data_IF_539772558963
#
_entry.id   IF_539772558963
#
_cell.length_a   1.000
_cell.length_b   1.000
_cell.length_c   1.000
_cell.angle_alpha   90.00
_cell.angle_beta   90.00
_cell.angle_gamma   90.00
#
_symmetry.space_group_name_H-M   'P 1'
#
loop_
_entity.id
_entity.type
_entity.pdbx_description
1 polymer ?
#
# COMPACT_ATOMS: atom_id res chain seq x y z
N UNK A 1 13.29 -9.59 -7.39
CA UNK A 1 13.77 -8.56 -7.82
C UNK A 1 14.86 -8.87 -6.52
N UNK A 2 16.43 -8.51 -6.60
CA UNK A 2 17.33 -8.06 -5.01
C UNK A 2 16.91 -7.29 -4.16
N UNK A 3 17.27 -7.91 -2.80
CA UNK A 3 16.96 -7.10 -1.77
C UNK A 3 18.03 -5.02 -1.79
N UNK A 4 18.55 -5.13 -2.71
CA UNK A 4 19.36 -3.96 -2.71
C UNK A 4 18.05 -2.77 -3.67
N UNK A 5 18.25 -4.00 -4.82
CA UNK A 5 17.10 -3.14 -5.60
C UNK A 5 15.82 -2.63 -5.28
N UNK A 6 15.37 -3.45 -4.14
CA UNK A 6 13.86 -3.08 -3.62
C UNK A 6 14.52 -1.70 -2.86
N UNK A 7 15.26 -1.91 -1.78
CA UNK A 7 16.06 -0.77 -1.16
C UNK A 7 15.88 0.76 -2.05
N UNK A 8 16.84 0.04 -3.48
CA UNK A 8 16.73 1.09 -3.77
C UNK A 8 15.64 2.06 -4.86
N UNK A 9 14.56 1.43 -4.81
CA UNK A 9 13.06 1.38 -5.18
C UNK A 9 12.49 2.47 -4.40
N UNK A 10 12.97 2.06 -3.03
CA UNK A 10 12.18 2.58 -1.79
C UNK A 10 12.90 3.68 -1.48
N UNK A 11 14.07 3.71 -0.97
CA UNK A 11 14.86 5.17 -0.72
C UNK A 11 14.64 6.57 -1.71
N UNK A 12 13.76 6.38 -3.36
CA UNK A 12 13.80 7.18 -4.35
C UNK A 12 12.64 8.36 -3.46
N UNK A 13 13.42 9.72 -3.53
CA UNK A 13 12.17 10.81 -2.44
C UNK A 13 11.19 10.74 -3.33
N UNK A 14 10.65 10.71 -4.44
CA UNK A 14 9.01 10.26 -4.90
C UNK A 14 8.34 9.40 -4.72
N UNK A 15 9.08 8.11 -4.47
CA UNK A 15 8.51 7.05 -3.27
C UNK A 15 8.51 6.96 -2.59
N UNK A 16 9.43 7.41 -1.34
CA UNK A 16 9.52 8.07 0.09
C UNK A 16 8.14 8.74 0.22
N UNK A 17 7.89 9.96 -0.20
CA UNK A 17 6.88 10.60 -0.34
C UNK A 17 5.76 9.99 -0.59
N UNK A 18 5.18 9.34 -1.43
CA UNK A 18 4.24 8.85 -1.54
C UNK A 18 3.61 7.33 -0.42
N UNK A 19 4.80 7.20 -0.03
CA UNK A 19 4.52 5.78 0.69
C UNK A 19 4.09 6.54 2.30
N UNK A 20 4.63 7.76 2.82
CA UNK A 20 4.65 8.19 3.66
C UNK A 20 3.00 9.52 3.69
N UNK A 21 2.95 10.10 2.30
CA UNK A 21 2.06 10.61 2.87
C UNK A 21 0.56 10.76 1.79
N UNK A 22 0.46 9.55 1.26
CA UNK A 22 -0.80 9.35 0.67
C UNK A 22 -1.63 8.14 1.86
N UNK A 23 -2.93 8.52 1.56
CA UNK A 23 -4.06 7.94 2.52
C UNK A 23 -3.82 6.52 1.98
N UNK A 24 -4.43 6.23 0.84
CA UNK A 24 -4.79 4.97 0.86
C UNK A 24 -4.02 4.11 -0.63
N UNK A 25 -4.02 2.95 -0.54
CA UNK A 25 -3.41 1.75 -1.43
C UNK A 25 -4.37 1.42 -1.68
N UNK A 26 -4.38 0.70 -3.39
CA UNK A 26 -5.23 -0.20 -3.67
C UNK A 26 -4.27 -1.43 -3.76
N UNK A 27 -5.19 -2.41 -2.90
CA UNK A 27 -4.67 -3.61 -2.66
C UNK A 27 -5.35 -4.62 -3.36
N UNK A 28 -4.55 -5.66 -4.21
CA UNK A 28 -4.68 -6.88 -5.20
C UNK A 28 -4.56 -8.14 -4.42
N UNK A 29 -5.31 -8.79 -4.58
CA UNK A 29 -5.12 -10.49 -3.72
C UNK A 29 -5.99 -11.79 -4.22
N UNK A 30 -6.08 -12.78 -4.20
CA UNK A 30 -7.02 -13.46 -4.79
C UNK A 30 -8.03 -13.86 -3.50
N UNK A 31 -9.21 -13.92 -4.05
CA UNK A 31 -10.27 -14.63 -3.30
C UNK A 31 -10.48 -16.09 -3.19
N UNK A 32 -11.11 -16.55 -2.29
CA UNK A 32 -11.44 -17.74 -1.55
C UNK A 32 -11.77 -18.55 -3.34
N UNK A 33 -12.62 -17.99 -4.19
CA UNK A 33 -12.91 -18.49 -5.31
C UNK A 33 -11.67 -18.53 -6.75
N UNK A 34 -10.12 -17.99 -6.10
CA UNK A 34 -9.32 -17.92 -6.95
C UNK A 34 -9.10 -16.90 -8.05
N UNK A 35 -10.77 -15.69 -7.80
CA UNK A 35 -10.47 -14.81 -8.96
C UNK A 35 -9.71 -13.58 -8.30
N UNK A 36 -9.42 -12.53 -9.16
CA UNK A 36 -8.79 -11.57 -8.16
C UNK A 36 -9.77 -10.37 -7.68
N UNK A 37 -9.30 -9.66 -6.81
CA UNK A 37 -9.74 -8.53 -5.90
C UNK A 37 -8.80 -7.47 -5.99
N UNK A 38 -9.41 -6.19 -6.08
CA UNK A 38 -8.79 -4.96 -5.46
C UNK A 38 -9.86 -4.18 -4.47
N UNK A 39 -9.03 -3.82 -3.58
CA UNK A 39 -9.97 -2.72 -2.71
C UNK A 39 -8.97 -1.24 -2.74
N UNK A 40 -10.02 -0.38 -2.33
CA UNK A 40 -9.05 0.68 -1.68
C UNK A 40 -8.94 0.37 -0.46
N UNK A 41 -7.51 0.58 0.68
CA UNK A 41 -7.56 0.32 2.19
C UNK A 41 -6.32 1.11 2.62
N UNK A 42 -7.03 2.26 3.36
CA UNK A 42 -5.62 2.68 4.25
C UNK A 42 -4.83 2.06 4.53
N UNK A 43 -3.75 2.69 4.63
CA UNK A 43 -2.03 1.56 4.73
C UNK A 43 -1.29 3.05 5.70
N UNK A 44 -0.11 2.48 6.91
CA UNK A 44 0.67 2.76 7.16
C UNK A 44 2.30 2.15 7.10
N UNK A 45 3.26 3.15 6.55
CA UNK A 45 4.53 2.65 6.05
C UNK A 45 5.79 2.60 7.04
N UNK A 46 6.50 1.13 7.23
CA UNK A 46 6.88 1.21 8.13
C UNK A 46 8.11 1.66 8.54
N UNK A 47 8.88 1.87 7.36
CA UNK A 47 10.21 1.80 6.91
C UNK A 47 10.59 0.77 6.18
N UNK A 48 9.53 -0.34 5.96
CA UNK A 48 10.32 -1.68 5.36
C UNK A 48 8.96 -2.30 4.69
N UNK A 49 7.99 -2.30 5.63
CA UNK A 49 6.76 -3.18 5.01
C UNK A 49 5.27 -2.05 4.88
N UNK A 50 4.46 -2.06 4.17
CA UNK A 50 2.91 -1.25 4.21
C UNK A 50 2.02 -2.38 5.14
N UNK A 51 1.26 -1.97 6.15
CA UNK A 51 0.83 -2.36 7.27
C UNK A 51 -0.60 -1.79 6.82
N UNK A 52 -1.91 -2.77 6.68
CA UNK A 52 -3.35 -2.57 6.65
C UNK A 52 -3.63 -2.94 7.54
N UNK A 53 -4.81 -3.23 8.10
CA UNK A 53 -5.79 -3.01 9.22
C UNK A 53 -7.25 -3.23 9.00
N UNK A 54 -7.82 -4.59 9.75
CA UNK A 54 -9.40 -4.43 9.02
C UNK A 54 -9.83 -5.43 9.99
N UNK A 55 -11.05 -5.12 10.41
CA UNK A 55 -11.84 -6.15 11.17
C UNK A 55 -11.38 -7.89 10.95
N UNK A 56 -11.10 -8.02 12.08
CA UNK A 56 -10.62 -9.73 12.18
C UNK A 56 -11.70 -10.75 11.25
N UNK A 57 -12.78 -10.44 11.02
CA UNK A 57 -13.64 -11.21 10.58
C UNK A 57 -13.65 -10.42 8.95
N UNK A 58 -13.17 -9.69 8.30
CA UNK A 58 -13.23 -9.64 7.12
C UNK A 58 -13.01 -10.77 6.41
N UNK A 59 -13.50 -10.98 5.16
CA UNK A 59 -13.37 -11.90 4.12
C UNK A 59 -11.56 -11.97 3.80
N UNK A 60 -11.42 -10.89 3.43
CA UNK A 60 -9.81 -10.58 2.98
C UNK A 60 -9.07 -11.66 4.12
N UNK A 61 -9.28 -11.52 5.47
CA UNK A 61 -8.58 -11.85 6.47
C UNK A 61 -7.99 -13.15 6.04
N UNK A 62 -9.16 -14.33 5.49
CA UNK A 62 -9.02 -15.98 5.48
C UNK A 62 -8.69 -15.92 4.36
N UNK A 63 -8.42 -15.03 2.73
CA UNK A 63 -8.23 -15.19 2.05
C UNK A 63 -6.83 -15.06 1.42
N UNK A 64 -6.29 -14.25 2.97
CA UNK A 64 -4.63 -13.71 2.72
C UNK A 64 -4.18 -14.92 3.57
N UNK A 65 -4.53 -15.48 4.85
CA UNK A 65 -3.90 -16.27 5.22
C UNK A 65 -3.89 -17.73 4.25
N UNK A 66 -4.75 -17.73 3.69
CA UNK A 66 -4.49 -19.14 2.62
C UNK A 66 -3.98 -18.51 1.61
N UNK A 67 -3.89 -17.44 0.88
CA UNK A 67 -3.15 -17.34 -0.28
C UNK A 67 -2.14 -15.74 -0.15
N UNK A 68 -0.87 -15.52 0.69
CA UNK A 68 -0.56 -14.29 0.83
C UNK A 68 0.31 -13.66 0.18
N UNK A 69 -0.10 -13.85 -1.54
CA UNK A 69 1.20 -13.43 -2.42
C UNK A 69 -0.23 -11.99 -2.79
N UNK A 70 0.06 -10.83 -2.50
CA UNK A 70 -0.68 -9.54 -3.09
C UNK A 70 0.32 -8.63 -4.10
N UNK A 71 -0.02 -7.73 -4.78
CA UNK A 71 0.28 -6.91 -5.05
C UNK A 71 -0.58 -5.45 -4.98
N UNK A 72 0.12 -4.05 -4.66
CA UNK A 72 -0.31 -3.13 -4.13
C UNK A 72 -0.24 -1.49 -5.38
N UNK A 73 -0.88 -0.53 -5.46
CA UNK A 73 -0.21 0.28 -5.93
C UNK A 73 -0.82 1.60 -5.04
N UNK A 74 0.40 2.61 -4.83
CA UNK A 74 0.20 4.34 -4.29
C UNK A 74 0.62 5.10 -5.39
N UNK A 75 -0.02 5.77 -5.52
CA UNK A 75 -1.20 6.57 -6.59
C UNK A 75 -0.92 8.03 -6.86
N UNK A 76 -0.49 9.22 -7.05
CA UNK A 76 -0.82 10.20 -7.02
C UNK A 76 -0.78 10.95 -8.09
N UNK A 77 -1.71 12.11 -9.14
CA UNK A 77 -1.14 12.85 -9.67
C UNK A 77 -2.64 12.62 -10.70
N UNK A 78 -3.19 14.04 -11.04
CA UNK A 78 -3.97 14.19 -11.76
C UNK A 78 -4.29 14.14 -13.16
N UNK A 79 -3.28 14.54 -13.75
CA UNK A 79 -2.98 14.74 -15.12
C UNK A 79 -1.56 13.38 -15.85
N UNK A 80 -1.54 12.89 -16.81
CA UNK A 80 -0.21 12.55 -17.50
C UNK A 80 1.02 12.99 -16.73
N UNK A 81 1.44 14.03 -17.40
CA UNK A 81 2.87 14.91 -16.84
C UNK A 81 3.02 14.66 -15.15
N UNK A 82 1.91 14.74 -14.46
CA UNK A 82 1.40 14.73 -12.92
C UNK A 82 2.03 12.77 -12.32
N UNK A 83 1.47 12.22 -13.10
CA UNK A 83 1.13 11.05 -12.55
C UNK A 83 2.37 10.09 -12.00
N UNK A 84 2.39 9.63 -10.43
CA UNK A 84 3.35 9.13 -10.12
C UNK A 84 2.66 7.78 -9.18
N UNK A 85 3.80 6.72 -8.85
CA UNK A 85 3.34 5.66 -8.61
C UNK A 85 3.92 4.56 -8.03
N UNK A 86 3.98 4.08 -6.60
CA UNK A 86 5.13 3.09 -6.03
C UNK A 86 4.34 2.11 -6.65
N UNK A 87 4.83 1.10 -7.59
CA UNK A 87 3.96 -0.64 -7.46
C UNK A 87 4.63 -1.35 -6.68
N UNK A 88 3.72 -2.15 -5.73
CA UNK A 88 4.95 -3.55 -4.77
C UNK A 88 4.02 -4.34 -5.03
N UNK A 89 4.84 -5.68 -5.13
CA UNK A 89 4.34 -6.79 -5.17
C UNK A 89 4.91 -7.29 -3.58
N UNK A 90 4.40 -8.24 -2.90
CA UNK A 90 4.62 -8.56 -2.08
C UNK A 90 4.25 -9.83 -1.17
N UNK A 91 4.38 -10.15 0.41
CA UNK A 91 3.63 -11.38 0.51
C UNK A 91 3.02 -10.76 2.03
N UNK A 92 1.60 -11.26 2.08
CA UNK A 92 1.11 -10.24 3.12
C UNK A 92 1.25 -11.33 4.31
N UNK A 93 1.57 -10.97 5.74
CA UNK A 93 1.46 -11.55 7.63
C UNK A 93 0.51 -11.24 7.71
N UNK A 94 -0.62 -12.20 8.56
CA UNK A 94 -1.90 -11.83 8.72
C UNK A 94 -1.75 -12.15 10.66
N UNK A 95 -2.00 -11.07 11.33
CA UNK A 95 -2.02 -11.44 12.53
C UNK A 95 -3.61 -11.22 12.92
N UNK A 96 -3.69 -11.66 13.64
CA UNK A 96 -4.97 -11.30 15.05
C UNK A 96 -4.56 -10.26 16.11
N UNK A 97 -4.95 -9.47 16.19
CA UNK A 97 -4.37 -8.35 17.58
C UNK A 97 -5.68 -8.22 18.36
N UNK A 98 -5.36 -7.68 19.31
CA UNK A 98 -6.30 -7.48 20.24
C UNK A 98 -6.41 -6.10 20.39
N UNK A 99 -7.71 -5.61 20.29
CA UNK A 99 -7.97 -3.56 20.00
C UNK A 99 -7.71 -3.79 18.83
N UNK A 100 -7.02 -1.96 18.24
CA UNK A 100 -6.91 -1.63 17.51
C UNK A 100 -5.48 -1.07 17.39
N UNK A 101 -4.86 -2.13 15.84
CA UNK A 101 -3.64 -1.24 16.06
C UNK A 101 -3.25 -0.35 15.81
N UNK A 102 -2.10 0.23 16.76
CA UNK A 102 -1.37 1.78 16.12
C UNK A 102 -1.12 2.36 14.60
N UNK A 103 -0.67 1.55 13.95
CA UNK A 103 -0.54 1.70 12.42
C UNK A 103 -1.74 1.86 11.77
N UNK A 104 -3.25 1.24 12.56
CA UNK A 104 -4.32 1.55 11.81
C UNK A 104 -4.74 3.56 11.97
N UNK A 105 -4.41 3.71 13.05
CA UNK A 105 -4.88 4.65 13.69
C UNK A 105 -4.03 5.78 13.45
N UNK A 106 -2.70 5.66 12.95
CA UNK A 106 -1.58 6.26 12.12
C UNK A 106 -1.83 6.62 10.71
N UNK A 107 -2.74 5.55 10.14
CA UNK A 107 -2.96 6.00 8.69
C UNK A 107 -4.30 7.02 8.88
N UNK A 108 -4.87 6.76 9.81
CA UNK A 108 -6.33 7.46 9.74
C UNK A 108 -5.51 9.29 10.39
N UNK A 109 -4.86 9.13 10.66
CA UNK A 109 -3.82 10.59 11.18
C UNK A 109 -3.39 11.17 10.26
N UNK A 110 -3.33 11.16 8.92
CA UNK A 110 -2.74 11.28 7.75
C UNK A 110 -3.88 12.11 7.05
N UNK A 111 -5.10 11.99 7.69
CA UNK A 111 -6.30 12.88 6.91
C UNK A 111 -7.38 13.42 8.30
N UNK A 112 -7.16 13.06 8.70
CA UNK A 112 -8.23 14.19 10.03
C UNK A 112 -7.17 14.49 10.41
N UNK A 113 -7.86 15.65 11.29
CA UNK A 113 -7.79 16.76 12.54
C UNK A 113 -7.71 16.39 13.26
N UNK A 114 -7.51 16.96 14.81
CA UNK A 114 -6.87 16.08 15.79
C UNK A 114 -8.16 15.61 16.97
N UNK A 115 -9.53 16.46 16.43
CA UNK A 115 -10.72 16.06 17.08
C UNK A 115 -11.59 15.30 16.31
N UNK A 116 -11.17 15.12 14.86
CA UNK A 116 -11.90 14.04 14.22
C UNK A 116 -11.74 12.81 14.71
N UNK A 117 -9.99 12.81 14.90
CA UNK A 117 -9.20 11.73 15.28
C UNK A 117 -9.11 11.10 16.32
N UNK A 118 -10.00 12.14 17.67
CA UNK A 118 -9.67 11.57 19.30
C UNK A 118 -11.08 10.62 18.73
N UNK A 119 -12.45 11.07 18.08
CA UNK A 119 -13.86 10.84 17.91
C UNK A 119 -13.34 9.13 17.47
N UNK A 120 -12.48 9.46 16.46
CA UNK A 120 -12.81 8.22 15.57
C UNK A 120 -11.49 6.62 16.38
N UNK A 121 -10.40 7.17 17.00
CA UNK A 121 -10.48 6.49 18.06
C UNK A 121 -10.75 5.61 19.10
N UNK A 122 -11.85 6.64 19.51
CA UNK A 122 -12.79 6.09 20.89
C UNK A 122 -13.97 5.47 19.68
N UNK A 123 -14.32 5.46 19.00
CA UNK A 123 -15.42 4.83 17.94
C UNK A 123 -14.55 3.21 17.92
N UNK A 124 -13.75 3.36 17.13
CA UNK A 124 -12.78 1.71 17.06
C UNK A 124 -12.50 1.20 18.16
N UNK A 125 -11.88 1.64 19.27
CA UNK A 125 -11.80 1.15 20.75
C UNK A 125 -13.24 0.23 21.24
N UNK A 126 -14.23 1.49 21.15
CA UNK A 126 -15.77 0.47 21.21
C UNK A 126 -16.24 -0.55 20.18
N UNK A 127 -15.08 -0.36 18.94
CA UNK A 127 -16.10 -1.53 18.10
C UNK A 127 -14.96 -2.64 17.71
N UNK A 128 -13.89 -1.92 17.87
CA UNK A 128 -13.16 -3.61 17.66
C UNK A 128 -12.69 -4.42 18.87
N UNK A 129 -12.95 -5.22 19.12
CA UNK A 129 -11.89 -5.75 20.63
C UNK A 129 -10.78 -6.58 19.70
N UNK A 130 -10.66 -7.36 18.43
CA UNK A 130 -10.10 -7.81 17.86
C UNK A 130 -9.46 -6.52 16.41
N UNK A 131 -8.68 -6.28 15.64
CA UNK A 131 -8.62 -7.08 14.48
C UNK A 131 -7.41 -7.62 13.71
N UNK A 132 -7.61 -7.62 12.25
CA UNK A 132 -6.28 -8.62 11.56
C UNK A 132 -5.45 -6.98 11.25
N UNK A 133 -4.25 -7.30 12.05
CA UNK A 133 -2.93 -6.49 11.22
C UNK A 133 -2.58 -7.38 10.03
N UNK A 134 -2.34 -6.81 8.96
CA UNK A 134 -1.54 -7.18 7.61
C UNK A 134 -0.62 -6.71 7.44
N UNK A 135 0.27 -7.33 7.27
CA UNK A 135 2.19 -6.41 7.03
C UNK A 135 2.70 -7.14 5.53
N UNK A 136 2.45 -6.23 4.76
CA UNK A 136 3.37 -6.95 3.18
C UNK A 136 4.85 -6.61 3.58
N UNK A 137 5.35 -7.57 3.00
CA UNK A 137 6.68 -7.15 2.98
C UNK A 137 7.39 -7.54 1.77
N UNK A 138 7.67 -6.27 0.92
CA UNK A 138 8.05 -6.06 -0.54
C UNK A 138 8.49 -7.17 -1.28
N UNK A 139 8.32 -7.63 -2.31
CA UNK A 139 9.18 -8.56 -2.82
C UNK A 139 9.82 -8.23 -4.04
N UNK A 140 8.97 -7.34 -4.72
CA UNK A 140 9.49 -6.47 -5.98
C UNK A 140 8.54 -5.21 -6.09
N UNK A 141 9.33 -3.91 -6.38
CA UNK A 141 8.97 -2.40 -6.23
C UNK A 141 9.49 -1.74 -6.97
N UNK A 142 8.73 -1.03 -7.70
CA UNK A 142 8.83 0.42 -8.90
C UNK A 142 8.22 1.57 -8.42
N UNK A 143 9.03 2.02 -8.48
CA UNK A 143 8.70 3.83 -8.84
C UNK A 143 8.60 4.46 -10.15
N UNK A 144 7.28 4.90 -10.36
CA UNK A 144 7.52 5.58 -11.52
C UNK A 144 6.89 6.89 -11.48
N UNK A 145 7.81 7.98 -12.15
CA UNK A 145 7.20 9.45 -12.10
C UNK A 145 7.57 9.97 -13.92
N UNK A 146 6.03 9.99 -14.22
CA UNK A 146 6.10 10.50 -15.68
C UNK A 146 6.63 11.70 -16.08
N UNK A 147 6.21 12.79 -14.88
CA UNK A 147 6.70 14.06 -15.07
C UNK A 147 8.69 14.01 -15.10
N UNK A 148 9.28 13.08 -14.34
CA UNK A 148 10.54 13.10 -14.28
C UNK A 148 11.58 12.32 -15.19
N UNK A 149 10.33 11.82 -16.52
CA UNK A 149 10.81 11.02 -17.58
C UNK A 149 11.19 9.43 -17.05
N UNK A 150 11.11 9.21 -15.53
CA UNK A 150 10.81 7.49 -14.77
C UNK A 150 9.85 6.70 -15.49
N UNK A 151 9.59 6.29 -16.50
CA UNK A 151 8.49 5.70 -17.50
C UNK A 151 9.01 3.92 -17.50
N UNK A 152 7.90 3.52 -17.92
CA UNK A 152 7.68 1.86 -17.88
C UNK A 152 8.91 1.50 -19.39
N UNK A 153 9.86 0.52 -19.09
CA UNK A 153 10.48 0.02 -19.71
C UNK A 153 9.92 0.32 -21.43
N UNK A 154 9.01 -0.23 -21.92
CA UNK A 154 8.48 -0.07 -23.21
C UNK A 154 8.04 0.93 -24.00
N UNK A 155 7.85 2.53 -22.57
CA UNK A 155 7.44 3.38 -23.06
C UNK A 155 8.56 4.37 -23.31
N UNK A 156 10.06 3.91 -22.48
CA UNK A 156 11.08 4.48 -22.96
C UNK A 156 11.76 4.02 -23.99
N UNK A 157 11.25 2.77 -24.79
CA UNK A 157 12.17 2.28 -25.45
C UNK A 157 10.96 2.92 -26.76
N UNK A 158 9.98 2.37 -27.09
CA UNK A 158 8.84 3.96 -27.64
C UNK A 158 9.84 5.52 -27.88
N UNK A 159 10.15 6.07 -26.87
CA UNK A 159 10.52 7.33 -27.04
C UNK A 159 11.97 7.57 -27.81
N UNK A 160 12.86 6.06 -27.53
CA UNK A 160 13.96 6.22 -28.07
C UNK A 160 13.88 5.92 -29.82
N UNK A 161 12.50 5.25 -30.04
CA UNK A 161 12.00 5.03 -31.46
C UNK A 161 11.63 6.21 -32.57
N UNK A 162 11.37 6.75 -31.84
CA UNK A 162 10.89 8.11 -32.24
C UNK A 162 11.93 9.11 -33.04
N UNK A 163 13.67 8.78 -32.43
CA UNK A 163 14.43 9.97 -32.26
C UNK A 163 15.39 9.52 -33.49
N UNK A 164 14.96 8.53 -33.69
CA UNK A 164 15.60 8.16 -34.93
C UNK A 164 15.14 8.29 -36.64
#
# INVERSE_FOLDING_TARGET
>A
MERHDIAYELAIPGAQELLTSASMTRLAYLGPDGTPRVIPIGFYWTGDQVVVSTAATAPKVAALQARSDVALTIDAGETPDQARSVSIRGRASVEIVDGVPEEYLAAARKIMDAGAMAQFEQACREMYDQMARIAITPSWVRYFDFGAGRLPRFLQDLAGQGQR
#
